data_IF_842163975098
#
_entry.id   IF_842163975098
#
_cell.length_a   1.000
_cell.length_b   1.000
_cell.length_c   1.000
_cell.angle_alpha   90.00
_cell.angle_beta   90.00
_cell.angle_gamma   90.00
#
_symmetry.space_group_name_H-M   'P 1'
#
loop_
_entity.id
_entity.type
_entity.pdbx_description
1 polymer ?
#
# COMPACT_ATOMS: atom_id res chain seq x y z
N UNK A 1 23.75 -24.07 -0.64
CA UNK A 1 22.90 -23.52 -1.50
C UNK A 1 21.94 -22.79 -0.64
N UNK A 2 22.10 -21.78 -0.60
CA UNK A 2 21.34 -20.90 0.38
C UNK A 2 20.22 -20.58 -0.02
N UNK A 3 19.15 -21.11 0.93
CA UNK A 3 17.41 -20.99 0.28
C UNK A 3 17.28 -19.68 0.00
N UNK A 4 17.14 -18.96 -1.04
CA UNK A 4 16.16 -17.43 -1.20
C UNK A 4 14.84 -17.34 -1.10
N UNK A 5 14.76 -17.10 0.63
CA UNK A 5 13.72 -17.22 1.64
C UNK A 5 12.56 -16.27 0.62
N UNK A 6 13.16 -15.02 -0.03
CA UNK A 6 12.60 -14.03 -0.70
C UNK A 6 11.90 -14.73 -2.00
N UNK A 7 13.24 -15.49 -3.20
CA UNK A 7 12.56 -15.87 -3.98
C UNK A 7 11.11 -17.05 -3.65
N UNK A 8 11.37 -17.59 -2.55
CA UNK A 8 10.06 -18.62 -1.99
C UNK A 8 8.90 -17.83 -2.12
N UNK A 9 9.02 -16.50 -0.75
CA UNK A 9 7.88 -15.81 -0.76
C UNK A 9 7.06 -14.95 -1.68
N UNK A 10 8.12 -14.97 -3.10
CA UNK A 10 7.44 -14.01 -4.44
C UNK A 10 6.95 -15.20 -5.25
N UNK A 11 7.51 -16.71 -4.83
CA UNK A 11 6.43 -17.77 -5.84
C UNK A 11 5.61 -17.99 -4.83
N UNK A 12 5.31 -18.24 -3.67
CA UNK A 12 4.24 -18.31 -2.93
C UNK A 12 3.74 -17.04 -3.06
N UNK A 13 3.46 -16.50 -2.83
CA UNK A 13 2.68 -15.47 -3.19
C UNK A 13 1.95 -15.07 -4.66
N UNK A 14 2.69 -15.58 -5.98
CA UNK A 14 1.74 -15.34 -7.06
C UNK A 14 1.48 -16.66 -7.38
N UNK A 15 1.88 -17.81 -6.70
CA UNK A 15 1.14 -19.21 -6.62
C UNK A 15 -0.01 -19.84 -5.71
N UNK A 16 0.21 -19.74 -4.11
CA UNK A 16 -0.33 -19.53 -3.41
C UNK A 16 -1.72 -18.86 -2.98
N UNK A 17 -2.47 -17.58 -3.22
CA UNK A 17 -3.09 -16.26 -3.02
C UNK A 17 -3.33 -15.32 -4.68
N UNK A 18 -4.61 -16.13 -5.21
CA UNK A 18 -5.56 -15.03 -5.91
C UNK A 18 -5.48 -13.82 -5.68
N UNK A 19 -5.66 -13.29 -4.51
CA UNK A 19 -5.65 -12.15 -3.52
C UNK A 19 -5.45 -11.98 -2.64
N UNK A 20 -4.96 -10.48 -2.67
CA UNK A 20 -4.13 -9.49 -1.68
C UNK A 20 -4.94 -8.53 -0.60
N UNK A 21 -4.94 -8.69 0.52
CA UNK A 21 -5.55 -7.41 1.37
C UNK A 21 -4.90 -5.92 1.22
N UNK A 22 -5.45 -4.88 1.17
CA UNK A 22 -4.46 -3.76 0.85
C UNK A 22 -3.64 -3.16 1.85
N UNK A 23 -3.78 -3.58 2.94
CA UNK A 23 -2.79 -3.62 4.34
C UNK A 23 -2.10 -4.57 4.57
N UNK A 24 -1.91 -5.61 3.79
CA UNK A 24 -0.81 -6.58 3.63
C UNK A 24 -0.23 -5.97 2.81
N UNK A 25 -0.61 -5.77 1.63
CA UNK A 25 0.18 -5.10 0.43
C UNK A 25 1.28 -3.70 1.38
N UNK A 26 0.65 -2.92 1.89
CA UNK A 26 1.30 -2.03 2.45
C UNK A 26 2.67 -2.57 3.43
N UNK A 27 2.10 -3.45 4.28
CA UNK A 27 3.29 -4.09 5.37
C UNK A 27 4.34 -4.93 4.13
N UNK A 28 4.11 -5.69 2.83
CA UNK A 28 4.74 -6.42 1.98
C UNK A 28 6.12 -5.00 1.32
N UNK A 29 5.34 -3.98 1.11
CA UNK A 29 6.08 -2.71 0.41
C UNK A 29 7.12 -2.27 1.33
N UNK A 30 6.67 -2.50 2.35
CA UNK A 30 7.71 -2.00 3.60
C UNK A 30 8.68 -2.88 3.95
N UNK A 31 8.07 -4.14 3.61
CA UNK A 31 9.46 -4.87 4.06
C UNK A 31 10.60 -5.36 2.56
N UNK A 32 9.84 -4.81 1.47
CA UNK A 32 11.01 -5.14 0.49
C UNK A 32 11.44 -3.91 -0.08
N UNK A 33 10.60 -2.64 -0.25
CA UNK A 33 11.46 -1.29 -0.43
C UNK A 33 11.87 -0.87 1.09
N UNK A 34 12.51 0.36 0.72
CA UNK A 34 13.51 1.22 1.66
C UNK A 34 13.08 2.43 2.01
N UNK A 35 11.87 2.23 2.91
CA UNK A 35 10.16 2.65 3.03
C UNK A 35 11.20 3.32 4.59
N UNK A 36 11.09 5.01 4.54
CA UNK A 36 11.78 5.54 5.62
C UNK A 36 10.74 5.84 6.50
N UNK A 37 8.99 5.97 6.04
CA UNK A 37 8.05 6.67 6.43
C UNK A 37 7.01 5.43 7.00
N UNK A 38 6.04 5.91 6.50
CA UNK A 38 4.20 5.07 6.57
C UNK A 38 3.73 5.10 5.08
N UNK A 39 3.73 4.21 4.77
CA UNK A 39 2.99 3.93 3.18
C UNK A 39 1.63 3.84 3.17
N UNK A 40 1.20 4.67 2.27
CA UNK A 40 -0.24 5.16 2.52
C UNK A 40 -0.50 5.34 0.73
N UNK A 41 -1.74 5.23 0.36
CA UNK A 41 -2.33 5.29 -0.95
C UNK A 41 -3.69 6.59 -1.03
N UNK A 42 -3.69 7.22 -2.21
CA UNK A 42 -4.42 7.97 -3.25
C UNK A 42 -5.04 7.28 -4.24
N UNK A 43 -6.60 7.06 -4.12
CA UNK A 43 -7.46 6.25 -4.74
C UNK A 43 -7.75 7.27 -5.42
N UNK A 44 -8.18 6.91 -7.43
CA UNK A 44 -9.07 7.82 -7.90
C UNK A 44 -9.10 6.83 -9.44
N UNK A 45 -10.37 7.44 -9.72
CA UNK A 45 -11.16 6.67 -10.84
C UNK A 45 -10.25 7.13 -12.11
N UNK A 46 -9.88 6.25 -13.08
CA UNK A 46 -9.31 6.85 -14.35
C UNK A 46 -9.71 5.72 -15.64
N UNK A 47 -9.95 5.85 -16.28
CA UNK A 47 -9.85 5.14 -17.79
C UNK A 47 -11.17 3.72 -17.72
N UNK A 48 -12.37 4.36 -16.53
CA UNK A 48 -12.69 2.87 -16.69
C UNK A 48 -12.57 2.18 -15.28
N UNK A 49 -11.04 2.21 -14.78
CA UNK A 49 -10.54 1.73 -13.51
C UNK A 49 -10.44 1.90 -12.53
N UNK A 50 -10.25 1.53 -11.60
CA UNK A 50 -10.04 2.28 -10.19
C UNK A 50 -8.28 2.22 -10.22
N UNK A 51 -7.56 3.55 -9.60
CA UNK A 51 -6.35 3.42 -9.63
C UNK A 51 -5.99 3.67 -8.08
N UNK A 52 -4.88 3.10 -7.65
CA UNK A 52 -4.10 3.37 -6.37
C UNK A 52 -3.06 4.11 -6.33
N UNK A 53 -2.52 4.96 -6.00
CA UNK A 53 -0.85 5.64 -5.66
C UNK A 53 -0.50 5.55 -4.08
N UNK A 54 0.14 4.18 -4.66
CA UNK A 54 1.10 3.74 -3.32
C UNK A 54 2.23 4.98 -3.56
N UNK A 55 2.56 6.03 -2.03
CA UNK A 55 3.70 6.26 -1.78
C UNK A 55 4.26 6.13 -0.23
N UNK A 56 5.76 6.55 0.14
CA UNK A 56 5.89 6.55 1.28
C UNK A 56 5.98 8.16 1.75
N UNK A 57 5.09 8.26 2.91
CA UNK A 57 5.39 9.64 3.95
C UNK A 57 5.93 9.50 5.23
N UNK A 58 7.14 10.36 4.94
CA UNK A 58 7.49 10.82 5.80
C UNK A 58 7.13 12.06 5.94
N UNK A 59 7.51 12.42 7.73
CA UNK A 59 6.58 13.41 8.33
C UNK A 59 7.24 14.70 8.52
N UNK A 60 6.50 15.94 7.51
CA UNK A 60 6.26 17.41 8.52
C UNK A 60 6.91 18.41 7.98
N UNK A 61 8.14 18.26 7.55
CA UNK A 61 9.31 19.47 7.35
C UNK A 61 9.49 19.95 6.07
N UNK A 62 8.94 19.14 4.78
CA UNK A 62 9.57 19.43 3.67
C UNK A 62 8.24 18.66 2.80
N UNK A 63 7.43 20.23 2.21
CA UNK A 63 6.51 20.12 1.16
C UNK A 63 7.06 19.22 0.26
N UNK A 64 6.59 18.15 -0.57
CA UNK A 64 6.67 17.51 -2.27
C UNK A 64 7.54 15.98 -2.56
N UNK A 65 7.74 15.98 -1.21
CA UNK A 65 8.33 14.36 -1.58
C UNK A 65 8.21 13.02 -0.71
N UNK A 66 6.53 12.84 -1.40
CA UNK A 66 6.15 11.49 -0.78
C UNK A 66 6.91 10.14 -2.32
N UNK A 67 7.93 9.53 -1.98
CA UNK A 67 8.57 8.78 -2.72
C UNK A 67 7.45 7.96 -3.39
N UNK A 68 7.25 7.84 -4.55
CA UNK A 68 6.37 6.82 -5.44
C UNK A 68 6.61 5.34 -5.01
N UNK A 69 6.11 4.77 -4.29
CA UNK A 69 6.28 3.35 -4.45
C UNK A 69 5.67 2.39 -5.44
N UNK A 70 4.69 2.69 -6.13
CA UNK A 70 3.83 2.29 -7.21
C UNK A 70 2.50 2.37 -7.31
N UNK A 71 2.38 2.57 -8.51
CA UNK A 71 0.90 2.61 -9.24
C UNK A 71 0.15 1.49 -10.21
N UNK A 72 -0.93 0.89 -9.21
CA UNK A 72 -1.96 0.11 -9.75
C UNK A 72 -3.01 0.46 -10.17
N UNK A 73 -3.52 -0.03 -11.36
CA UNK A 73 -4.84 0.05 -12.33
C UNK A 73 -5.43 -1.41 -11.79
N UNK A 74 -6.55 -1.20 -11.49
CA UNK A 74 -7.58 -2.11 -11.18
C UNK A 74 -8.63 -2.25 -11.82
N UNK A 75 -9.03 -3.24 -12.60
CA UNK A 75 -10.46 -3.33 -13.15
C UNK A 75 -11.80 -3.52 -12.59
N UNK A 76 -12.89 -3.64 -12.58
CA UNK A 76 -14.54 -4.00 -11.73
C UNK A 76 -14.56 -4.83 -11.31
N UNK A 77 -13.73 -5.78 -11.56
CA UNK A 77 -13.62 -7.38 -10.61
C UNK A 77 -12.19 -7.41 -9.42
N UNK A 78 -12.20 -5.94 -9.28
CA UNK A 78 -10.54 -5.74 -8.53
C UNK A 78 -9.72 -6.54 -8.94
N UNK A 79 -9.00 -6.69 -9.90
CA UNK A 79 -8.12 -7.65 -10.72
C UNK A 79 -7.20 -6.56 -11.12
N UNK A 80 -5.88 -6.49 -10.74
CA UNK A 80 -4.62 -5.48 -11.01
C UNK A 80 -4.60 -6.00 -12.76
N UNK A 81 -4.31 -4.66 -13.39
CA UNK A 81 -4.17 -5.40 -14.89
C UNK A 81 -2.78 -4.57 -14.82
N UNK A 82 -2.20 -3.59 -13.83
CA UNK A 82 -0.85 -2.58 -14.29
C UNK A 82 -0.91 -2.44 -13.28
N UNK A 83 0.95 -2.54 -13.02
CA UNK A 83 1.78 -1.93 -11.94
C UNK A 83 3.04 -0.82 -12.66
N UNK A 84 2.29 -0.12 -12.37
CA UNK A 84 3.92 0.85 -13.04
C UNK A 84 4.69 1.73 -11.08
N UNK A 85 5.66 1.65 -11.57
CA UNK A 85 7.42 2.17 -10.88
C UNK A 85 7.79 2.60 -11.30
N UNK A 86 8.91 3.52 -10.81
CA UNK A 86 9.57 4.70 -11.42
C UNK A 86 11.35 3.76 -10.96
N UNK A 87 11.51 2.49 -10.43
CA UNK A 87 12.51 1.91 -10.64
C UNK A 87 13.39 1.64 -11.28
N UNK A 88 14.72 1.88 -11.61
CA UNK A 88 15.53 1.67 -12.70
C UNK A 88 15.61 0.34 -12.77
N UNK A 89 15.66 0.05 -13.90
CA UNK A 89 15.32 -1.58 -14.38
C UNK A 89 17.27 -2.48 -14.18
N UNK A 90 17.19 -3.62 -13.82
CA UNK A 90 18.09 -3.82 -13.26
C UNK A 90 19.80 -3.72 -12.87
N UNK A 91 19.54 -3.04 -11.99
CA UNK A 91 20.76 -2.48 -11.71
C UNK A 91 21.58 -3.18 -10.77
N UNK A 92 20.84 -3.23 -9.89
CA UNK A 92 21.44 -4.12 -8.77
C UNK A 92 20.48 -5.29 -8.32
N UNK A 93 20.87 -6.31 -7.71
CA UNK A 93 20.59 -7.80 -7.10
C UNK A 93 18.59 -7.09 -6.12
N UNK A 94 18.82 -6.12 -5.42
CA UNK A 94 18.11 -5.28 -4.73
C UNK A 94 16.69 -4.58 -5.58
N UNK A 95 16.68 -3.97 -6.23
CA UNK A 95 16.25 -3.71 -7.81
C UNK A 95 15.86 -4.32 -8.36
N UNK A 96 16.24 -6.23 -8.45
CA UNK A 96 15.61 -6.82 -9.17
C UNK A 96 14.66 -7.46 -8.49
N UNK A 97 14.70 -7.94 -6.53
CA UNK A 97 13.71 -8.47 -5.95
C UNK A 97 12.58 -7.49 -5.97
N UNK A 98 12.93 -5.93 -6.07
CA UNK A 98 11.60 -5.43 -5.77
C UNK A 98 10.90 -5.25 -7.26
N UNK A 99 11.21 -5.25 -8.33
CA UNK A 99 10.77 -5.25 -9.97
C UNK A 99 9.88 -6.55 -9.64
N UNK A 100 10.89 -7.97 -9.46
CA UNK A 100 10.00 -9.46 -9.61
C UNK A 100 8.81 -9.29 -8.20
N UNK A 101 8.77 -8.74 -7.44
CA UNK A 101 7.57 -8.54 -6.16
C UNK A 101 6.75 -7.94 -6.47
N UNK A 102 6.86 -6.40 -7.62
CA UNK A 102 5.92 -6.13 -8.09
C UNK A 102 4.93 -6.06 -9.35
N UNK A 103 6.08 -6.78 -10.31
CA UNK A 103 5.55 -8.08 -11.63
C UNK A 103 4.86 -9.43 -11.23
N UNK A 104 5.03 -9.44 -9.39
CA UNK A 104 4.21 -10.53 -9.30
C UNK A 104 2.82 -10.14 -8.82
N UNK A 105 2.37 -8.87 -8.32
CA UNK A 105 1.08 -8.66 -8.23
C UNK A 105 0.00 -8.17 -9.28
N UNK A 106 0.65 -8.30 -10.46
CA UNK A 106 -0.53 -8.33 -11.41
C UNK A 106 -1.19 -9.50 -11.90
N UNK A 107 -2.40 -9.84 -11.68
CA UNK A 107 -3.70 -10.48 -12.35
C UNK A 107 -4.31 -10.86 -10.49
N UNK A 108 -3.41 -10.44 -9.30
CA UNK A 108 -4.17 -10.16 -8.62
C UNK A 108 -5.37 -9.83 -8.08
N UNK A 109 -6.44 -10.26 -7.14
CA UNK A 109 -7.30 -9.39 -6.95
C UNK A 109 -6.66 -8.74 -5.80
N UNK A 110 -7.38 -7.32 -5.78
CA UNK A 110 -7.21 -6.49 -4.61
C UNK A 110 -8.12 -6.21 -3.86
N UNK A 111 -8.25 -6.85 -2.41
CA UNK A 111 -9.16 -6.64 -1.81
C UNK A 111 -9.00 -4.73 -1.07
N UNK A 112 -9.78 -4.03 -1.12
CA UNK A 112 -9.37 -2.94 -0.42
C UNK A 112 -10.24 -1.80 -0.22
N UNK A 113 -11.95 -2.92 -0.21
CA UNK A 113 -13.41 -2.27 0.18
C UNK A 113 -12.85 -2.31 1.59
N UNK A 114 -12.90 -0.99 1.62
CA UNK A 114 -12.84 -0.29 3.19
C UNK A 114 -14.15 -0.77 3.73
N UNK A 115 -14.07 -1.41 5.04
CA UNK A 115 -15.32 -1.68 6.26
C UNK A 115 -15.97 -0.59 5.88
N UNK A 116 -16.99 -0.53 5.27
CA UNK A 116 -17.83 0.35 5.20
C UNK A 116 -18.99 0.58 6.53
N UNK A 117 -18.46 0.75 7.79
CA UNK A 117 -18.85 0.77 9.10
C UNK A 117 -18.11 1.88 10.09
N UNK A 118 -17.47 2.63 9.42
CA UNK A 118 -16.76 3.99 10.20
C UNK A 118 -17.06 5.12 8.93
N UNK A 119 -17.85 5.26 8.02
CA UNK A 119 -17.63 6.58 8.05
C UNK A 119 -18.02 7.64 8.89
N UNK A 120 -17.25 8.21 9.79
CA UNK A 120 -16.91 9.21 10.41
C UNK A 120 -17.24 10.65 9.79
N UNK A 121 -18.31 10.95 9.60
CA UNK A 121 -18.47 12.18 8.21
C UNK A 121 -17.36 13.14 9.27
N UNK A 122 -16.86 14.05 8.24
CA UNK A 122 -16.10 14.84 8.85
C UNK A 122 -16.79 16.07 9.27
N UNK A 123 -17.49 16.20 9.75
CA UNK A 123 -18.48 17.81 10.02
C UNK A 123 -18.56 16.85 11.53
N UNK A 124 -18.46 15.81 12.36
CA UNK A 124 -18.54 15.79 13.55
C UNK A 124 -17.47 16.44 14.66
N UNK A 125 -17.55 17.76 15.31
CA UNK A 125 -16.93 18.09 16.27
C UNK A 125 -15.75 17.29 17.21
N UNK A 126 -15.20 16.85 17.30
CA UNK A 126 -14.25 16.20 18.20
C UNK A 126 -14.30 17.64 19.86
N UNK A 127 -15.47 17.37 20.35
CA UNK A 127 -15.24 18.06 21.67
C UNK A 127 -15.42 16.85 23.11
N UNK A 128 -14.51 16.10 23.26
CA UNK A 128 -14.45 15.77 24.37
C UNK A 128 -13.02 15.77 25.21
N UNK A 129 -12.56 16.77 25.46
CA UNK A 129 -11.73 17.21 26.30
C UNK A 129 -12.37 18.18 27.53
N UNK A 130 -12.52 17.60 28.49
CA UNK A 130 -12.35 18.67 30.12
C UNK A 130 -13.66 18.40 31.01
N UNK A 131 -14.07 16.84 31.40
CA UNK A 131 -14.37 16.81 32.74
C UNK A 131 -13.65 15.48 33.55
N UNK A 132 -12.39 15.55 33.45
CA UNK A 132 -11.95 14.92 34.96
C UNK A 132 -11.24 16.42 35.81
N UNK A 133 -11.96 16.63 37.01
CA UNK A 133 -11.69 17.37 37.95
C UNK A 133 -12.75 18.34 38.16
N UNK A 134 -13.87 17.81 39.33
CA UNK A 134 -14.19 18.28 40.33
C UNK A 134 -14.43 16.96 41.24
N UNK A 135 -13.65 16.80 42.00
CA UNK A 135 -13.36 15.92 42.64
C UNK A 135 -14.31 16.92 43.73
N UNK A 136 -15.02 16.36 44.91
CA UNK A 136 -16.11 16.65 46.07
C UNK A 136 -17.07 17.01 46.31
N UNK A 137 -18.15 15.50 46.29
CA UNK A 137 -19.28 15.88 47.28
C UNK A 137 -19.08 14.53 48.10
#
# INVERSE_FOLDING_TARGET
MTDNSFIQKVQDSYFKSLTIDLEDLKKMLKEVMPVEGYVDFEMFKKDGGMTFVLKDYYNEDKWDAADLLCKLTINSNDIIQVVEHDIPPFINDKNQKIILFLSSLVGKKLNYKVKEDDIVDPLEPVVEYLYDEIQGL
#
